data_IF_976022648989
#
_entry.id   IF_976022648989
#
_cell.length_a   1.000
_cell.length_b   1.000
_cell.length_c   1.000
_cell.angle_alpha   90.00
_cell.angle_beta   90.00
_cell.angle_gamma   90.00
#
_symmetry.space_group_name_H-M   'P 1'
#
loop_
_entity.id
_entity.type
_entity.pdbx_description
1 polymer ?
#
# COMPACT_ATOMS: atom_id res chain seq x y z
N UNK A 1 10.54 21.71 -13.88
CA UNK A 1 9.19 20.89 -14.54
C UNK A 1 8.30 21.04 -13.42
N UNK A 2 7.03 20.34 -13.00
CA UNK A 2 6.26 20.41 -11.95
C UNK A 2 6.24 19.30 -11.09
N UNK A 3 6.15 19.05 -9.54
CA UNK A 3 6.72 18.08 -8.95
C UNK A 3 6.10 16.80 -9.31
N UNK A 4 6.24 15.54 -9.26
CA UNK A 4 5.85 14.57 -9.52
C UNK A 4 5.21 14.54 -8.01
N UNK A 5 3.79 14.00 -7.83
CA UNK A 5 3.07 13.75 -6.34
C UNK A 5 2.90 12.59 -6.64
N UNK A 6 2.94 12.01 -5.40
CA UNK A 6 2.53 10.59 -5.12
C UNK A 6 1.15 10.82 -4.03
N UNK A 7 -0.21 10.91 -4.54
CA UNK A 7 -1.19 10.88 -4.32
C UNK A 7 -1.81 9.27 -3.33
N UNK A 8 -1.97 9.62 -1.85
CA UNK A 8 -2.31 8.13 -1.44
C UNK A 8 -4.17 8.23 -0.91
N UNK A 9 -4.60 7.59 -1.10
CA UNK A 9 -6.02 7.47 -0.61
C UNK A 9 -6.32 5.84 0.17
N UNK A 10 -6.32 6.00 1.62
CA UNK A 10 -6.54 4.92 2.03
C UNK A 10 -7.26 5.14 3.79
N UNK A 11 -7.70 4.24 4.47
CA UNK A 11 -7.97 4.08 5.76
C UNK A 11 -7.12 4.77 6.75
N UNK A 12 -7.27 5.49 7.48
CA UNK A 12 -6.58 5.92 9.02
C UNK A 12 -7.56 5.27 9.97
N UNK A 13 -6.11 4.41 11.14
CA UNK A 13 -6.85 3.91 11.87
C UNK A 13 -6.53 3.97 13.43
N UNK A 14 -6.77 4.26 14.41
CA UNK A 14 -6.43 3.92 15.71
C UNK A 14 -6.27 2.39 15.92
N UNK A 15 -5.00 2.08 16.34
CA UNK A 15 -4.57 0.76 16.59
C UNK A 15 -4.73 0.05 17.98
N UNK A 16 -5.43 -0.52 18.91
CA UNK A 16 -5.56 -0.97 20.06
C UNK A 16 -5.00 -2.29 20.21
N UNK A 17 -3.53 -2.23 20.64
CA UNK A 17 -3.11 -3.42 20.23
C UNK A 17 -2.76 -4.30 21.72
N UNK A 18 -3.30 -5.23 21.94
CA UNK A 18 -3.25 -5.99 23.57
C UNK A 18 -2.25 -7.10 23.17
N UNK A 19 -1.39 -7.29 24.07
CA UNK A 19 -0.54 -8.55 24.69
C UNK A 19 -1.09 -9.08 25.55
N UNK A 20 -1.79 -10.66 25.36
CA UNK A 20 -1.60 -11.37 26.41
C UNK A 20 -1.25 -13.00 26.17
N UNK A 21 -0.79 -13.54 27.21
CA UNK A 21 -0.41 -15.01 26.88
C UNK A 21 -0.76 -15.93 26.13
N UNK A 22 -2.07 -15.97 25.26
CA UNK A 22 -2.53 -15.99 24.39
C UNK A 22 -3.78 -15.75 24.14
N UNK A 23 -4.61 -16.16 22.95
CA UNK A 23 -5.93 -15.97 22.34
C UNK A 23 -6.85 -16.48 23.50
N UNK A 24 -8.25 -15.30 23.97
CA UNK A 24 -9.15 -15.47 24.26
C UNK A 24 -10.08 -16.43 24.07
N UNK A 25 -10.54 -17.91 24.73
CA UNK A 25 -11.54 -18.81 24.51
C UNK A 25 -12.67 -17.59 24.18
N UNK A 26 -14.09 -18.16 23.04
CA UNK A 26 -15.02 -17.80 23.15
C UNK A 26 -15.62 -17.24 24.70
N UNK A 27 -16.00 -16.43 25.17
CA UNK A 27 -16.90 -15.84 26.64
C UNK A 27 -15.87 -15.99 27.68
N UNK A 28 -14.23 -16.48 27.61
CA UNK A 28 -13.48 -16.32 28.54
C UNK A 28 -13.26 -14.81 28.51
N UNK A 29 -12.59 -14.31 29.84
CA UNK A 29 -11.65 -12.82 30.28
C UNK A 29 -10.74 -13.11 30.74
N UNK A 30 -9.81 -12.55 29.76
CA UNK A 30 -8.20 -12.77 29.87
C UNK A 30 -7.68 -11.61 30.53
N UNK A 31 -6.47 -11.60 31.64
CA UNK A 31 -6.08 -10.14 31.50
C UNK A 31 -4.98 -10.13 30.73
N UNK A 32 -4.84 -9.05 30.34
CA UNK A 32 -3.93 -8.59 28.80
C UNK A 32 -2.36 -8.46 30.11
N UNK A 33 -1.38 -8.41 29.56
CA UNK A 33 0.04 -8.53 30.02
C UNK A 33 0.22 -6.73 29.66
N UNK A 34 -0.15 -6.27 28.53
CA UNK A 34 0.33 -4.83 28.03
C UNK A 34 -0.79 -4.50 26.89
N UNK A 35 -0.99 -3.57 26.90
CA UNK A 35 -1.79 -2.38 26.22
C UNK A 35 -1.11 -1.38 25.30
N UNK A 36 -0.59 -1.33 24.22
CA UNK A 36 -0.36 -0.62 23.20
C UNK A 36 -1.19 0.08 21.92
N UNK A 37 -1.01 1.28 22.21
CA UNK A 37 -1.64 2.42 21.51
C UNK A 37 -1.20 2.95 20.21
N UNK A 38 -1.23 2.92 18.61
CA UNK A 38 -0.43 3.06 17.90
C UNK A 38 -1.20 3.87 16.79
N UNK A 39 -1.17 4.56 15.77
CA UNK A 39 -1.65 5.07 14.82
C UNK A 39 -1.51 3.56 13.82
N UNK A 40 -2.30 3.74 12.99
CA UNK A 40 -2.60 2.26 12.25
C UNK A 40 -3.29 3.15 10.64
N UNK A 41 -3.75 1.75 9.93
CA UNK A 41 -4.56 2.15 8.71
C UNK A 41 -3.28 2.08 7.42
N UNK A 42 -4.21 1.07 6.16
CA UNK A 42 -3.17 0.84 5.51
C UNK A 42 -3.36 2.31 4.24
N UNK A 43 -3.95 2.89 4.61
CA UNK A 43 -3.22 4.59 3.92
C UNK A 43 -2.68 5.06 4.16
N UNK A 44 -2.76 5.61 5.70
CA UNK A 44 -1.80 6.17 6.57
C UNK A 44 -0.45 5.24 6.54
N UNK A 45 0.03 3.73 6.66
CA UNK A 45 1.14 3.37 6.62
C UNK A 45 2.01 3.53 5.21
N UNK A 46 0.91 3.49 4.03
CA UNK A 46 1.51 3.25 3.15
C UNK A 46 1.80 5.04 2.62
N UNK A 47 1.34 5.91 3.44
CA UNK A 47 1.87 7.28 3.63
C UNK A 47 3.26 7.57 4.06
N UNK A 48 3.13 6.84 5.34
CA UNK A 48 4.95 7.12 5.98
C UNK A 48 5.69 6.64 5.47
N UNK A 49 5.53 5.29 5.20
CA UNK A 49 6.32 4.55 3.99
C UNK A 49 6.93 5.15 2.88
N UNK A 50 5.86 6.02 1.64
CA UNK A 50 6.09 6.46 0.41
C UNK A 50 7.45 7.54 1.03
N UNK A 51 6.84 8.21 1.94
CA UNK A 51 7.75 9.55 2.46
C UNK A 51 9.13 8.82 3.16
N UNK A 52 9.27 8.06 4.16
CA UNK A 52 10.08 7.82 4.41
C UNK A 52 11.93 6.66 4.01
N UNK A 53 10.57 6.11 2.96
CA UNK A 53 11.50 5.51 1.83
C UNK A 53 12.26 6.45 0.93
N UNK A 54 11.31 7.88 0.73
CA UNK A 54 12.01 9.04 -0.09
C UNK A 54 12.86 9.62 0.38
N UNK A 55 13.04 9.63 2.11
CA UNK A 55 13.62 10.84 2.58
C UNK A 55 14.91 10.00 3.55
N UNK A 56 15.89 10.41 4.03
CA UNK A 56 17.23 10.06 5.06
C UNK A 56 16.45 10.25 6.17
N UNK A 57 17.03 9.63 7.48
CA UNK A 57 16.43 10.24 8.63
C UNK A 57 16.61 11.63 8.73
N UNK A 58 15.45 12.48 9.55
CA UNK A 58 16.24 13.46 10.04
C UNK A 58 17.85 13.25 11.24
N UNK A 59 18.57 14.51 11.63
CA UNK A 59 19.16 14.42 12.28
C UNK A 59 18.67 14.72 13.64
N UNK A 60 18.90 14.22 14.62
CA UNK A 60 18.38 14.39 15.93
C UNK A 60 17.07 13.96 15.98
N UNK A 61 16.27 13.05 15.27
CA UNK A 61 14.89 12.57 15.48
C UNK A 61 15.53 10.90 16.32
N UNK A 62 15.37 10.82 17.42
CA UNK A 62 15.42 9.79 17.88
C UNK A 62 14.05 9.10 18.57
N UNK A 63 13.79 8.08 18.14
CA UNK A 63 12.63 7.24 17.87
C UNK A 63 12.28 6.61 19.25
N UNK A 64 12.73 7.05 20.20
CA UNK A 64 12.26 6.72 22.07
C UNK A 64 11.42 7.72 22.56
N UNK A 65 11.06 8.69 21.74
CA UNK A 65 9.77 9.60 23.10
C UNK A 65 8.75 8.88 22.79
N UNK A 66 8.79 8.66 24.32
CA UNK A 66 7.45 7.64 24.33
C UNK A 66 5.90 8.53 24.39
N UNK A 67 5.95 9.75 24.32
CA UNK A 67 4.99 10.34 24.81
C UNK A 67 4.39 11.19 23.79
N UNK A 68 3.53 11.20 22.87
CA UNK A 68 2.76 11.97 21.75
C UNK A 68 2.09 13.35 22.95
N UNK A 69 2.84 14.13 23.60
CA UNK A 69 2.34 15.43 24.49
C UNK A 69 2.71 16.72 23.68
N UNK A 70 2.19 16.70 22.25
CA UNK A 70 2.40 17.71 21.35
C UNK A 70 0.80 18.66 22.06
N UNK A 71 1.10 19.28 22.77
CA UNK A 71 0.91 21.20 23.00
C UNK A 71 2.33 21.44 23.53
N UNK A 72 2.23 22.67 22.83
CA UNK A 72 3.19 24.31 22.69
C UNK A 72 3.90 24.34 23.71
N UNK A 73 5.35 25.05 23.74
CA UNK A 73 5.56 26.46 24.00
C UNK A 73 6.83 26.70 23.04
N UNK A 74 6.95 27.60 22.31
CA UNK A 74 7.95 28.60 21.44
C UNK A 74 7.97 28.03 20.27
N UNK A 75 7.22 28.58 19.38
CA UNK A 75 7.21 30.12 18.67
C UNK A 75 7.78 29.83 17.34
N UNK A 76 8.07 29.11 16.87
CA UNK A 76 8.23 29.46 15.16
C UNK A 76 8.84 27.32 14.12
N UNK A 77 7.22 26.79 13.73
CA UNK A 77 7.76 25.82 13.00
C UNK A 77 7.98 26.09 11.58
N UNK A 78 9.01 25.75 10.55
CA UNK A 78 8.85 25.45 9.50
C UNK A 78 7.72 25.10 9.19
N UNK A 79 7.45 25.47 7.96
CA UNK A 79 6.04 24.33 7.32
C UNK A 79 6.44 23.36 6.75
N UNK A 80 5.98 22.07 7.89
CA UNK A 80 6.03 20.85 7.27
C UNK A 80 4.44 20.85 6.69
N UNK A 81 4.61 20.98 6.02
CA UNK A 81 2.88 20.90 5.26
C UNK A 81 2.14 19.33 5.82
N UNK A 82 1.61 18.86 6.98
CA UNK A 82 0.77 18.38 7.34
C UNK A 82 -0.24 18.53 6.84
N UNK A 83 -0.52 18.20 5.66
CA UNK A 83 -1.76 18.04 5.06
C UNK A 83 -2.01 16.57 4.78
N UNK A 84 -2.02 16.09 6.34
CA UNK A 84 -3.28 15.06 6.08
C UNK A 84 -4.40 15.67 6.09
N UNK A 85 -4.91 15.36 4.74
CA UNK A 85 -6.68 15.47 4.31
C UNK A 85 -6.76 15.33 5.66
N UNK A 86 -7.39 16.02 6.50
CA UNK A 86 -8.55 15.42 7.66
C UNK A 86 -9.61 14.35 6.67
N UNK A 87 -9.83 13.43 7.48
CA UNK A 87 -11.04 12.59 6.50
C UNK A 87 -12.17 14.06 6.26
N UNK A 88 -11.94 14.34 5.59
CA UNK A 88 -13.13 14.74 4.63
C UNK A 88 -13.63 12.79 4.27
N UNK A 89 -14.73 13.07 5.23
CA UNK A 89 -15.97 11.89 4.86
C UNK A 89 -16.48 12.90 4.12
N UNK A 90 -16.00 13.20 2.59
CA UNK A 90 -17.03 13.77 1.54
C UNK A 90 -18.00 12.45 1.77
N UNK A 91 -18.92 12.26 2.71
CA UNK A 91 -20.35 12.42 1.93
C UNK A 91 -20.02 12.76 0.33
N UNK A 92 -19.76 11.83 -0.29
CA UNK A 92 -20.03 11.37 -2.12
C UNK A 92 -21.27 11.51 -1.92
N UNK A 93 -22.42 12.43 -1.95
CA UNK A 93 -23.24 12.65 -1.85
C UNK A 93 -23.36 12.49 -3.01
N UNK A 94 -23.64 11.41 -3.57
CA UNK A 94 -24.82 11.38 -5.13
C UNK A 94 -25.45 12.38 -5.06
N UNK A 95 -25.69 13.41 -5.51
CA UNK A 95 -26.66 14.26 -5.87
C UNK A 95 -27.20 13.78 -6.89
N UNK A 96 -28.20 13.63 -6.51
CA UNK A 96 -29.20 12.66 -7.87
C UNK A 96 -29.52 13.98 -8.75
N UNK A 97 -29.01 13.94 -9.94
CA UNK A 97 -28.79 14.87 -10.96
C UNK A 97 -30.87 14.82 -11.52
N UNK A 98 -31.70 15.75 -10.79
CA UNK A 98 -33.26 15.88 -10.94
C UNK A 98 -33.35 15.36 -12.44
N UNK A 99 -34.14 14.03 -12.29
CA UNK A 99 -34.79 13.61 -13.17
C UNK A 99 -35.72 14.38 -14.23
N UNK A 100 -35.22 15.56 -15.09
CA UNK A 100 -35.43 15.70 -16.28
C UNK A 100 -35.81 14.77 -17.44
N UNK A 101 -37.11 14.68 -18.04
CA UNK A 101 -37.30 13.45 -19.09
C UNK A 101 -36.49 14.02 -20.28
N UNK A 102 -35.72 14.21 -20.52
CA UNK A 102 -34.39 14.15 -21.81
C UNK A 102 -33.96 13.37 -21.34
N UNK A 103 -33.66 12.34 -20.93
CA UNK A 103 -31.88 11.68 -20.23
C UNK A 103 -32.24 10.46 -20.74
N UNK A 104 -33.35 9.66 -21.44
CA UNK A 104 -33.18 8.50 -21.83
C UNK A 104 -32.55 8.16 -23.19
N UNK A 105 -32.02 9.08 -23.96
CA UNK A 105 -31.28 9.22 -25.15
C UNK A 105 -29.82 9.23 -25.24
N UNK A 106 -29.33 9.76 -24.29
CA UNK A 106 -27.84 10.40 -24.15
C UNK A 106 -26.78 9.03 -23.10
N UNK A 107 -27.66 8.06 -22.72
CA UNK A 107 -27.10 6.81 -22.27
C UNK A 107 -26.05 6.21 -22.85
N UNK A 108 -25.73 6.33 -24.26
CA UNK A 108 -25.33 5.42 -25.15
C UNK A 108 -23.88 5.85 -25.72
N UNK A 109 -23.49 7.68 -25.12
CA UNK A 109 -22.38 8.14 -25.63
C UNK A 109 -21.57 9.08 -24.78
N UNK A 110 -21.68 8.74 -23.50
CA UNK A 110 -20.78 9.02 -21.94
C UNK A 110 -20.21 8.05 -21.59
N UNK A 111 -19.55 7.18 -21.70
CA UNK A 111 -18.44 5.97 -21.76
C UNK A 111 -17.14 6.36 -22.20
N UNK A 112 -17.10 7.34 -23.16
CA UNK A 112 -15.76 7.58 -23.73
C UNK A 112 -15.65 9.15 -23.29
N UNK A 113 -16.51 9.99 -23.03
CA UNK A 113 -15.89 11.49 -22.77
C UNK A 113 -15.58 11.61 -21.00
N UNK A 114 -15.60 10.93 -20.33
CA UNK A 114 -14.25 10.76 -19.24
C UNK A 114 -13.31 9.71 -19.31
N UNK A 115 -12.40 10.18 -20.20
CA UNK A 115 -11.11 10.18 -20.60
C UNK A 115 -10.70 10.04 -19.27
N UNK A 116 -10.47 8.97 -18.81
CA UNK A 116 -9.24 8.90 -17.36
C UNK A 116 -8.02 9.42 -17.99
N UNK A 117 -7.70 10.73 -17.64
CA UNK A 117 -6.07 11.31 -18.25
C UNK A 117 -5.07 10.19 -18.66
N UNK A 118 -4.64 9.71 -19.47
CA UNK A 118 -3.82 9.06 -19.88
C UNK A 118 -2.22 9.59 -19.39
N UNK A 119 -2.38 10.21 -17.70
CA UNK A 119 -0.90 10.90 -17.14
C UNK A 119 -1.13 11.04 -15.99
N UNK A 120 -2.11 9.63 -15.29
CA UNK A 120 -2.16 8.67 -13.89
C UNK A 120 -1.77 7.50 -13.62
N UNK A 121 -0.84 7.32 -13.30
CA UNK A 121 -0.70 6.06 -13.15
C UNK A 121 -1.42 5.34 -11.89
N UNK A 122 -1.99 4.49 -11.40
CA UNK A 122 -2.89 3.81 -10.79
C UNK A 122 -2.16 2.59 -10.11
N UNK A 123 -1.97 2.57 -8.98
CA UNK A 123 -1.41 1.78 -8.14
C UNK A 123 -2.58 1.11 -7.02
N UNK A 124 -2.92 -0.40 -7.20
CA UNK A 124 -4.06 -0.79 -6.47
C UNK A 124 -3.43 -1.94 -5.44
N UNK A 125 -3.50 -1.70 -4.24
CA UNK A 125 -2.70 -2.53 -2.72
C UNK A 125 -4.43 -2.87 -2.83
N UNK A 126 -4.67 -4.14 -3.12
CA UNK A 126 -6.40 -4.58 -2.80
C UNK A 126 -6.35 -5.39 -1.59
N UNK A 127 -6.02 -4.89 -0.15
CA UNK A 127 -5.88 -4.85 0.56
C UNK A 127 -7.54 -4.68 1.95
N UNK A 128 -8.18 -5.04 2.34
CA UNK A 128 -8.96 -6.53 2.07
C UNK A 128 -9.41 -6.01 0.53
N UNK A 129 -9.56 -7.42 0.52
CA UNK A 129 -9.70 -7.96 -0.90
C UNK A 129 -11.60 -7.64 -0.56
N UNK A 130 -11.60 -7.03 -2.06
CA UNK A 130 -12.89 -6.40 -2.24
C UNK A 130 -13.25 -6.71 -3.87
N UNK A 131 -14.61 -7.00 -4.16
CA UNK A 131 -14.69 -7.14 -5.37
C UNK A 131 -14.81 -6.23 -6.57
N UNK A 132 -13.91 -6.04 -7.98
CA UNK A 132 -13.73 -4.97 -8.59
C UNK A 132 -14.30 -5.75 -9.87
N UNK A 133 -14.83 -4.80 -10.29
CA UNK A 133 -15.50 -4.73 -11.62
C UNK A 133 -15.01 -5.31 -12.74
N UNK A 134 -14.66 -6.27 -13.63
CA UNK A 134 -13.62 -6.60 -14.57
C UNK A 134 -13.03 -5.84 -15.22
N UNK A 135 -14.12 -4.86 -15.45
CA UNK A 135 -13.93 -3.35 -16.40
C UNK A 135 -12.73 -2.46 -15.68
N UNK A 136 -12.77 -2.51 -14.60
CA UNK A 136 -11.73 -1.33 -13.80
C UNK A 136 -10.37 -1.64 -13.68
N UNK A 137 -10.19 -2.96 -14.01
CA UNK A 137 -8.47 -3.52 -13.93
C UNK A 137 -8.22 -2.76 -15.57
N UNK A 138 -8.69 -2.59 -16.21
CA UNK A 138 -7.64 -1.59 -17.29
C UNK A 138 -7.30 -0.44 -16.62
N UNK A 139 -7.55 0.37 -15.46
CA UNK A 139 -7.11 1.30 -15.73
C UNK A 139 -6.22 1.13 -14.25
N UNK A 140 -5.78 -0.02 -14.19
CA UNK A 140 -4.60 -0.22 -12.69
C UNK A 140 -3.52 -0.56 -13.54
N UNK A 141 -2.07 0.55 -12.74
CA UNK A 141 -1.08 0.27 -13.40
C UNK A 141 -0.49 -0.80 -12.82
N UNK A 142 -0.38 -0.60 -11.59
CA UNK A 142 0.48 -1.54 -10.76
C UNK A 142 -1.12 -2.45 -9.89
N UNK A 143 -1.07 -3.35 -9.59
CA UNK A 143 -1.87 -4.03 -8.74
C UNK A 143 -1.07 -4.75 -8.16
N UNK A 144 -0.83 -4.87 -6.78
CA UNK A 144 -0.19 -5.18 -5.86
C UNK A 144 -1.47 -6.44 -4.88
N UNK A 145 -1.33 -7.87 -4.59
CA UNK A 145 -2.24 -8.51 -3.80
C UNK A 145 -1.40 -9.54 -3.04
N UNK A 146 -2.20 -9.97 -1.85
CA UNK A 146 -1.53 -11.32 -1.15
C UNK A 146 -2.55 -12.64 -1.93
N UNK A 147 -1.44 -13.71 -1.31
CA UNK A 147 -2.38 -14.77 -1.90
C UNK A 147 -3.73 -14.92 -1.70
N UNK A 148 -4.24 -14.20 -0.57
CA UNK A 148 -5.61 -14.85 -0.04
C UNK A 148 -6.34 -13.35 -0.80
N UNK A 149 -5.99 -12.58 -1.29
CA UNK A 149 -6.80 -11.29 -2.36
C UNK A 149 -6.48 -11.63 -3.19
N UNK A 150 -5.54 -12.55 -3.97
CA UNK A 150 -5.33 -13.21 -5.28
C UNK A 150 -6.07 -14.25 -5.58
N UNK A 151 -6.54 -14.69 -4.09
CA UNK A 151 -7.33 -15.78 -4.71
C UNK A 151 -8.93 -15.16 -4.58
N UNK A 152 -9.01 -14.37 -4.10
CA UNK A 152 -10.60 -13.87 -4.08
C UNK A 152 -11.19 -12.69 -4.93
N UNK A 153 -9.89 -12.44 -5.45
CA UNK A 153 -10.01 -11.33 -6.83
C UNK A 153 -10.28 -11.87 -7.93
N UNK A 154 -9.27 -13.36 -8.14
CA UNK A 154 -9.81 -14.28 -9.00
C UNK A 154 -10.62 -15.48 -8.83
N UNK A 155 -11.49 -15.32 -7.83
CA UNK A 155 -12.34 -16.14 -7.91
C UNK A 155 -12.06 -17.49 -7.55
N UNK A 156 -10.87 -17.78 -6.91
CA UNK A 156 -10.27 -19.02 -6.71
C UNK A 156 -10.76 -19.37 -4.82
N UNK A 157 -10.16 -20.56 -4.65
CA UNK A 157 -10.13 -20.93 -3.29
C UNK A 157 -8.21 -20.58 -2.48
N UNK A 158 -8.40 -20.43 -2.00
CA UNK A 158 -6.81 -19.91 -1.42
C UNK A 158 -6.02 -20.90 -1.58
N UNK A 159 -6.49 -22.49 -1.05
CA UNK A 159 -5.78 -23.21 -2.08
C UNK A 159 -4.98 -23.37 -3.10
N UNK A 160 -5.59 -23.09 -3.87
CA UNK A 160 -5.39 -22.97 -6.03
C UNK A 160 -4.04 -22.03 -5.92
N UNK A 161 -4.06 -20.93 -4.89
CA UNK A 161 -2.70 -19.68 -5.27
C UNK A 161 -1.86 -20.47 -4.56
N UNK A 162 -1.00 -21.09 -5.35
CA UNK A 162 0.59 -21.66 -5.39
C UNK A 162 1.33 -21.66 -6.39
N UNK A 163 2.74 -21.60 -6.17
CA UNK A 163 3.93 -21.64 -7.17
C UNK A 163 3.98 -21.84 -8.41
N UNK A 164 3.14 -23.11 -8.45
CA UNK A 164 2.82 -23.50 -10.36
C UNK A 164 1.62 -22.70 -10.56
N UNK A 165 1.04 -21.84 -9.61
CA UNK A 165 -0.46 -21.09 -10.33
C UNK A 165 -0.40 -19.86 -10.63
N UNK A 166 0.61 -19.22 -9.85
CA UNK A 166 1.09 -18.05 -9.80
C UNK A 166 1.31 -17.33 -11.49
N UNK A 167 1.67 -18.08 -12.49
CA UNK A 167 2.21 -17.53 -13.82
C UNK A 167 0.59 -17.09 -14.36
N UNK A 168 -0.27 -18.23 -13.86
CA UNK A 168 -1.61 -18.25 -14.86
C UNK A 168 -2.50 -17.24 -14.12
N UNK A 169 -2.28 -17.01 -12.56
CA UNK A 169 -2.87 -15.91 -11.91
C UNK A 169 -2.87 -14.61 -12.59
N UNK A 170 -1.54 -14.24 -12.19
CA UNK A 170 -0.54 -13.34 -13.10
C UNK A 170 -1.29 -13.32 -14.82
N UNK A 171 -1.20 -13.74 -15.15
CA UNK A 171 -1.54 -13.39 -16.77
C UNK A 171 -2.65 -13.13 -16.62
N UNK A 172 -3.69 -13.62 -15.88
CA UNK A 172 -5.61 -13.79 -16.09
C UNK A 172 -5.49 -11.58 -15.51
N UNK A 173 -4.97 -11.51 -14.55
CA UNK A 173 -4.95 -9.97 -13.83
C UNK A 173 -4.47 -8.92 -15.14
N UNK A 174 -3.49 -9.88 -15.97
CA UNK A 174 -2.59 -8.75 -16.92
C UNK A 174 -3.65 -8.83 -18.40
N UNK A 175 -4.49 -10.06 -18.56
CA UNK A 175 -5.10 -10.28 -19.65
C UNK A 175 -6.61 -9.50 -19.16
N UNK A 176 -6.94 -8.65 -17.85
CA UNK A 176 -7.99 -7.97 -17.62
C UNK A 176 -7.65 -6.36 -17.87
N UNK A 177 -6.39 -6.40 -18.05
CA UNK A 177 -5.91 -5.01 -18.33
C UNK A 177 -5.08 -4.96 -17.40
N UNK A 178 -4.44 -4.94 -16.66
CA UNK A 178 -3.35 -4.61 -15.69
C UNK A 178 -1.86 -4.82 -16.06
N UNK A 179 -1.42 -3.82 -16.09
CA UNK A 179 0.10 -3.48 -16.74
C UNK A 179 1.05 -4.59 -16.36
N UNK A 180 1.29 -4.21 -14.71
CA UNK A 180 1.94 -4.89 -13.75
C UNK A 180 0.75 -5.58 -12.55
N UNK A 181 1.24 -6.72 -12.06
CA UNK A 181 1.09 -7.96 -11.39
C UNK A 181 1.86 -7.97 -10.49
N UNK A 182 2.05 -7.64 -9.22
CA UNK A 182 2.44 -8.68 -8.18
C UNK A 182 1.74 -8.90 -7.10
N UNK A 183 2.19 -10.90 -6.65
CA UNK A 183 1.60 -11.53 -5.86
C UNK A 183 2.27 -11.25 -4.56
N UNK A 184 1.91 -11.08 -3.61
CA UNK A 184 3.04 -11.43 -2.35
C UNK A 184 2.33 -12.27 -1.52
N UNK A 185 3.26 -13.21 -0.78
CA UNK A 185 3.23 -14.65 -0.35
C UNK A 185 4.17 -14.80 0.89
N UNK A 186 3.78 -13.60 1.80
CA UNK A 186 4.34 -13.66 3.02
C UNK A 186 5.43 -14.20 3.47
N UNK A 187 6.77 -14.89 4.05
CA UNK A 187 7.29 -15.38 4.41
C UNK A 187 8.41 -15.57 3.03
N UNK A 188 7.71 -16.31 2.61
CA UNK A 188 8.39 -16.95 0.92
C UNK A 188 8.39 -15.77 -0.20
N UNK A 189 7.66 -14.83 -0.14
CA UNK A 189 7.84 -13.92 -1.22
C UNK A 189 6.87 -12.99 -1.68
N UNK A 190 6.98 -12.72 -2.86
CA UNK A 190 6.01 -12.04 -3.98
C UNK A 190 6.51 -12.22 -5.00
N UNK A 191 5.79 -12.97 -5.79
CA UNK A 191 5.71 -13.27 -7.37
C UNK A 191 5.46 -11.70 -7.98
N UNK A 192 6.58 -11.23 -8.84
CA UNK A 192 6.20 -10.37 -10.42
C UNK A 192 6.68 -11.97 -11.18
N UNK A 193 6.92 -11.45 -12.44
CA UNK A 193 7.56 -11.84 -13.32
C UNK A 193 9.16 -11.85 -13.04
N UNK A 194 10.03 -12.76 -12.15
CA UNK A 194 10.78 -12.69 -11.58
C UNK A 194 11.42 -12.31 -10.27
N UNK A 195 10.67 -12.56 -9.68
CA UNK A 195 11.12 -12.67 -7.87
C UNK A 195 10.48 -13.08 -6.67
N UNK A 196 11.13 -13.14 -5.54
CA UNK A 196 10.09 -13.49 -4.34
C UNK A 196 10.56 -12.37 -2.77
N UNK A 197 9.69 -11.92 -2.05
CA UNK A 197 9.62 -10.60 -1.43
C UNK A 197 8.58 -10.68 -0.39
N UNK A 198 8.37 -10.38 1.05
CA UNK A 198 7.44 -9.99 1.94
C UNK A 198 7.00 -8.83 1.69
N UNK A 199 5.40 -8.56 1.67
CA UNK A 199 4.77 -7.83 1.52
C UNK A 199 3.55 -7.16 2.80
N UNK A 200 3.56 -5.60 2.93
CA UNK A 200 2.48 -5.32 3.93
C UNK A 200 2.21 -3.64 3.36
N UNK A 201 2.26 -2.67 3.88
CA UNK A 201 1.83 -1.02 3.65
C UNK A 201 3.23 -0.70 3.60
N UNK A 202 4.24 -1.17 3.95
CA UNK A 202 5.86 -0.49 4.07
C UNK A 202 6.27 -0.80 2.17
N UNK A 203 6.05 -1.95 2.22
CA UNK A 203 6.09 -2.89 0.82
C UNK A 203 5.54 -1.82 -0.22
N UNK A 204 4.47 -1.35 -0.36
CA UNK A 204 3.43 -1.05 -1.07
C UNK A 204 4.11 0.68 -1.19
N UNK A 205 3.95 1.45 0.04
CA UNK A 205 4.90 2.45 -0.18
C UNK A 205 6.24 2.66 -0.37
N UNK A 206 6.96 1.96 -0.27
CA UNK A 206 8.41 1.78 -1.27
C UNK A 206 8.12 1.44 -2.22
N UNK A 207 7.52 0.75 -3.13
CA UNK A 207 7.59 0.40 -4.33
C UNK A 207 7.05 1.10 -5.45
N UNK A 208 6.20 2.28 -4.27
CA UNK A 208 5.68 3.48 -5.07
C UNK A 208 6.30 4.69 -5.04
N UNK A 209 7.02 4.71 -4.17
CA UNK A 209 8.63 5.82 -4.69
C UNK A 209 9.52 5.65 -5.18
N UNK A 210 9.87 3.95 -5.26
CA UNK A 210 10.78 3.25 -6.25
C UNK A 210 10.29 3.85 -7.63
N UNK A 211 9.31 3.19 -7.70
CA UNK A 211 8.57 3.44 -9.62
C UNK A 211 8.57 4.84 -9.73
N UNK A 212 8.12 5.54 -8.91
CA UNK A 212 8.12 7.29 -9.31
C UNK A 212 9.66 7.42 -9.60
N UNK A 213 10.57 7.47 -8.84
CA UNK A 213 11.62 7.65 -8.50
C UNK A 213 12.69 7.24 -10.12
N UNK A 214 12.45 5.78 -10.40
CA UNK A 214 13.28 5.15 -11.87
C UNK A 214 12.67 5.37 -13.23
N UNK A 215 10.76 5.95 -13.21
CA UNK A 215 10.19 5.95 -14.09
C UNK A 215 10.60 7.59 -14.40
N UNK A 216 11.16 8.56 -13.31
CA UNK A 216 11.35 9.55 -13.71
C UNK A 216 13.02 9.59 -14.30
N UNK A 217 13.66 8.66 -14.15
CA UNK A 217 15.05 8.36 -14.46
C UNK A 217 15.18 7.89 -15.71
N UNK A 218 13.65 7.65 -16.64
CA UNK A 218 13.44 6.61 -17.56
C UNK A 218 14.34 5.13 -17.37
N UNK A 219 14.54 4.43 -16.45
CA UNK A 219 15.07 3.37 -16.18
C UNK A 219 14.06 2.56 -15.60
N UNK A 220 12.96 1.82 -16.08
CA UNK A 220 11.86 1.47 -15.32
C UNK A 220 12.62 -0.23 -15.19
N UNK A 221 12.81 -0.47 -13.57
CA UNK A 221 13.34 -2.23 -13.71
C UNK A 221 12.44 -2.64 -12.66
N UNK A 222 11.19 -3.17 -13.01
CA UNK A 222 10.47 -3.99 -11.47
C UNK A 222 10.87 -4.81 -10.71
N UNK A 223 11.84 -5.66 -10.77
CA UNK A 223 12.70 -6.53 -9.98
C UNK A 223 13.15 -5.08 -9.15
N UNK A 224 14.08 -3.99 -9.49
CA UNK A 224 14.54 -3.29 -8.57
C UNK A 224 13.93 -2.60 -7.80
N UNK A 225 12.61 -2.49 -7.70
CA UNK A 225 11.64 -1.59 -7.31
C UNK A 225 11.04 -3.08 -6.72
N UNK A 226 11.05 -3.99 -6.60
CA UNK A 226 10.33 -4.94 -5.81
C UNK A 226 11.78 -5.17 -4.75
N UNK A 227 12.56 -5.54 -5.16
CA UNK A 227 13.64 -5.98 -3.79
C UNK A 227 14.10 -4.50 -2.81
N UNK A 228 13.84 -3.51 -3.72
CA UNK A 228 14.07 -2.25 -2.58
C UNK A 228 12.79 -2.10 -1.73
N UNK A 229 11.52 -2.62 -1.80
CA UNK A 229 10.40 -3.07 -1.14
C UNK A 229 10.39 -3.92 0.14
N UNK A 230 11.14 -4.70 -0.81
CA UNK A 230 11.51 -6.20 0.25
C UNK A 230 12.08 -5.94 1.84
N UNK A 231 13.63 -4.99 0.91
CA UNK A 231 14.57 -4.28 2.00
C UNK A 231 13.51 -3.63 3.07
N UNK A 232 12.60 -2.61 2.59
CA UNK A 232 12.07 -2.20 3.93
C UNK A 232 10.79 -2.76 4.35
N UNK A 233 9.94 -3.91 3.78
CA UNK A 233 8.95 -4.68 4.40
C UNK A 233 10.22 -5.44 5.60
N UNK A 234 11.12 -5.88 5.36
CA UNK A 234 11.98 -6.75 6.05
C UNK A 234 12.12 -5.67 7.35
N UNK A 235 12.81 -4.84 7.49
CA UNK A 235 13.18 -3.87 8.15
C UNK A 235 12.12 -3.21 9.66
N UNK A 236 10.81 -3.64 8.35
CA UNK A 236 9.62 -2.97 9.35
C UNK A 236 9.05 -4.34 10.06
N UNK A 237 9.19 -5.84 9.59
CA UNK A 237 8.77 -6.90 10.84
C UNK A 237 9.90 -7.10 11.90
N UNK A 238 11.14 -6.74 11.48
CA UNK A 238 11.75 -6.96 12.96
C UNK A 238 11.66 -5.79 14.02
N UNK A 239 10.91 -4.73 13.83
CA UNK A 239 10.61 -3.37 14.73
C UNK A 239 8.87 -3.70 15.22
N UNK A 240 9.05 -3.77 16.50
CA UNK A 240 7.31 -3.33 17.04
C UNK A 240 6.71 -2.13 16.69
N UNK A 241 5.37 -2.41 16.75
CA UNK A 241 4.87 -1.12 16.42
C UNK A 241 4.62 -1.04 14.66
N UNK A 242 3.00 -0.86 13.71
CA UNK A 242 2.74 -0.74 12.40
C UNK A 242 3.93 0.57 11.81
N UNK A 243 3.47 1.93 12.48
CA UNK A 243 3.99 2.92 11.67
C UNK A 243 5.55 3.00 12.14
N UNK A 244 5.79 2.85 13.26
CA UNK A 244 6.94 2.88 14.20
C UNK A 244 7.71 2.24 13.45
N UNK A 245 7.62 0.87 12.95
CA UNK A 245 9.14 0.20 12.59
C UNK A 245 9.14 0.22 11.08
N UNK A 246 8.17 1.39 9.95
CA UNK A 246 8.62 1.28 8.77
C UNK A 246 10.13 2.44 8.73
N UNK A 247 11.00 1.91 7.88
CA UNK A 247 12.28 2.63 7.80
C UNK A 247 12.10 3.71 6.96
N UNK A 248 13.46 4.21 7.19
CA UNK A 248 13.83 5.64 6.10
C UNK A 248 14.58 4.72 5.03
N UNK A 249 15.24 5.77 4.19
CA UNK A 249 15.80 5.92 2.54
C UNK A 249 17.08 5.30 3.20
N UNK A 250 17.78 5.65 3.90
CA UNK A 250 19.27 5.38 4.24
C UNK A 250 19.14 4.50 5.26
N UNK A 251 18.16 3.82 6.53
CA UNK A 251 18.28 2.81 6.54
C UNK A 251 17.93 1.15 5.44
N UNK A 252 17.09 1.23 4.59
CA UNK A 252 16.92 0.41 3.63
C UNK A 252 18.30 0.64 2.51
N UNK A 253 18.90 1.80 2.72
CA UNK A 253 20.21 1.96 1.86
C UNK A 253 21.42 1.02 2.26
N UNK A 254 21.39 0.92 3.62
CA UNK A 254 22.13 -0.15 4.46
C UNK A 254 21.81 -1.21 4.48
N UNK A 255 21.14 -1.48 4.42
CA UNK A 255 20.44 -3.31 4.46
C UNK A 255 20.41 -3.77 3.91
N UNK A 256 21.55 -5.05 4.20
CA UNK A 256 22.02 -6.26 3.41
C UNK A 256 21.07 -7.26 3.65
N UNK A 257 20.19 -7.43 2.48
CA UNK A 257 19.62 -8.45 2.32
C UNK A 257 20.07 -10.04 1.71
N UNK A 258 20.20 -11.28 2.47
CA UNK A 258 20.38 -12.04 1.43
C UNK A 258 19.22 -12.37 0.10
N UNK A 259 19.91 -11.94 -0.88
CA UNK A 259 18.38 -12.44 -2.32
C UNK A 259 18.93 -13.25 -2.81
N UNK A 260 18.40 -14.71 -2.79
CA UNK A 260 18.19 -15.61 -3.43
C UNK A 260 17.99 -15.29 -5.10
N UNK A 261 18.63 -15.16 -5.89
CA UNK A 261 18.26 -15.25 -7.38
C UNK A 261 17.39 -16.27 -7.81
N UNK A 262 16.28 -16.43 -7.97
CA UNK A 262 15.54 -17.83 -8.25
C UNK A 262 16.33 -18.59 -9.75
N UNK A 263 17.20 -17.59 -10.05
CA UNK A 263 18.01 -18.19 -11.52
C UNK A 263 19.43 -19.27 -10.67
N UNK A 264 19.53 -19.53 -9.85
CA UNK A 264 20.40 -20.10 -9.24
C UNK A 264 20.29 -21.16 -7.87
#
# INVERSE_FOLDING_TARGET
MAPKTISITGGLDYDLIVIANRIPDGGESLLANECLEALGGKGANSAISTYRTCHKRPIGFDSQDKNEDVLEESGKPKPVVWQCLQPLITKTTFKPLRRTAGDRRRRRRADDRYGWPSRIDFLLNAAPASPVTKRTYRYITHLLVNESEAAAMSNRVRDEVRQETWPIIAQEFLNWGVKNVVITLGAKGAYYANASCRAGDTFTGAYASNYLRQKTAGDWNIRAAVVRANKAAAITIEKLGAQAGIPWADEIDRFDAPFNDPAV
#
